data_IF_242646872077
#
_entry.id   IF_242646872077
#
_cell.length_a   1.000
_cell.length_b   1.000
_cell.length_c   1.000
_cell.angle_alpha   90.00
_cell.angle_beta   90.00
_cell.angle_gamma   90.00
#
_symmetry.space_group_name_H-M   'P 1'
#
loop_
_entity.id
_entity.type
_entity.pdbx_description
1 polymer ?
#
# COMPACT_ATOMS: atom_id res chain seq x y z
N UNK A 1 22.53 0.15 13.03
CA UNK A 1 21.83 1.20 11.40
C UNK A 1 20.57 0.27 11.11
N UNK A 2 19.54 0.09 11.46
CA UNK A 2 18.57 -0.44 10.62
C UNK A 2 18.27 0.64 9.60
N UNK A 3 18.72 0.93 8.50
CA UNK A 3 18.10 1.46 7.35
C UNK A 3 17.23 0.80 6.66
N UNK A 4 16.32 1.23 6.45
CA UNK A 4 15.29 0.22 5.31
C UNK A 4 13.54 0.64 5.74
N UNK A 5 13.43 2.26 5.61
CA UNK A 5 11.93 2.45 5.18
C UNK A 5 12.08 1.78 4.04
N UNK A 6 10.68 0.90 3.72
CA UNK A 6 10.48 0.09 2.82
C UNK A 6 10.17 1.35 1.31
N UNK A 7 11.39 2.16 0.67
CA UNK A 7 11.41 2.78 0.00
C UNK A 7 10.77 1.82 -1.55
N UNK A 8 10.29 1.05 -1.50
CA UNK A 8 10.03 0.49 -2.93
C UNK A 8 9.28 1.45 -3.67
N UNK A 9 10.10 1.30 -5.04
CA UNK A 9 9.88 2.10 -5.80
C UNK A 9 8.83 1.58 -6.95
N UNK A 10 7.71 1.95 -7.40
CA UNK A 10 7.09 1.59 -8.19
C UNK A 10 6.65 1.45 -9.73
N UNK A 11 6.68 1.16 -11.15
CA UNK A 11 6.08 1.77 -12.03
C UNK A 11 4.85 1.94 -12.31
N UNK A 12 4.49 3.37 -12.97
CA UNK A 12 2.91 3.20 -13.22
C UNK A 12 2.42 1.90 -14.37
N UNK A 13 1.64 1.27 -14.37
CA UNK A 13 1.11 0.78 -15.32
C UNK A 13 0.88 1.00 -16.19
N UNK A 14 0.25 2.27 -16.60
CA UNK A 14 -0.33 2.90 -17.64
C UNK A 14 0.69 3.87 -18.52
N UNK A 15 1.85 4.00 -17.87
CA UNK A 15 2.54 4.70 -18.76
C UNK A 15 4.27 4.29 -18.43
N UNK A 16 5.31 5.21 -19.42
CA UNK A 16 6.41 4.40 -18.78
C UNK A 16 6.69 5.49 -17.24
N UNK A 17 6.04 5.99 -16.44
CA UNK A 17 7.04 6.51 -15.66
C UNK A 17 7.14 5.94 -14.21
N UNK A 18 8.42 6.04 -13.79
CA UNK A 18 8.92 5.29 -12.57
C UNK A 18 9.07 5.83 -11.36
N UNK A 19 9.58 5.26 -10.40
CA UNK A 19 10.07 6.12 -9.06
C UNK A 19 9.18 6.31 -8.08
N UNK A 20 7.60 5.84 -8.31
CA UNK A 20 6.70 6.14 -7.71
C UNK A 20 6.58 5.63 -6.13
N UNK A 21 6.78 6.19 -4.84
CA UNK A 21 5.98 5.26 -3.66
C UNK A 21 4.69 5.14 -4.19
N UNK A 22 3.89 4.08 -2.93
CA UNK A 22 2.30 3.64 -3.31
C UNK A 22 1.37 4.91 -3.38
N UNK A 23 1.58 5.77 -2.63
CA UNK A 23 1.34 7.12 -2.28
C UNK A 23 1.39 8.05 -4.05
N UNK A 24 2.23 8.18 -4.03
CA UNK A 24 2.31 9.12 -5.56
C UNK A 24 1.85 8.34 -6.48
N UNK A 25 2.23 7.31 -6.48
CA UNK A 25 1.74 6.64 -7.96
C UNK A 25 -0.24 6.44 -8.16
N UNK A 26 -0.53 6.08 -6.45
CA UNK A 26 -2.48 6.43 -6.22
C UNK A 26 -2.35 7.87 -7.06
N UNK A 27 -1.55 9.10 -6.81
CA UNK A 27 -2.00 10.26 -7.04
C UNK A 27 -1.67 10.49 -8.58
N UNK A 28 -0.68 9.92 -9.39
CA UNK A 28 -0.75 10.23 -10.70
C UNK A 28 -1.55 9.18 -11.67
N UNK A 29 -2.12 7.96 -10.98
CA UNK A 29 -3.07 7.67 -11.53
C UNK A 29 -4.45 7.98 -11.45
N UNK A 30 -4.80 8.51 -10.22
CA UNK A 30 -5.70 9.70 -10.45
C UNK A 30 -5.63 10.71 -11.51
N UNK A 31 -4.73 11.61 -11.13
CA UNK A 31 -4.80 13.00 -12.27
C UNK A 31 -4.25 12.88 -13.47
N UNK A 32 -3.71 11.92 -14.02
CA UNK A 32 -3.11 11.50 -15.28
C UNK A 32 -4.26 10.42 -16.33
N UNK A 33 -4.82 9.13 -15.26
CA UNK A 33 -5.31 8.19 -16.01
C UNK A 33 -6.59 8.04 -15.19
N UNK A 34 -7.40 9.16 -14.65
CA UNK A 34 -8.59 8.50 -14.32
C UNK A 34 -9.57 8.02 -15.62
N UNK A 35 -9.51 8.40 -16.64
CA UNK A 35 -10.39 8.37 -17.88
C UNK A 35 -9.92 6.88 -18.66
N UNK A 36 -8.49 6.22 -17.96
CA UNK A 36 -8.21 5.04 -19.01
C UNK A 36 -8.87 4.30 -17.94
N UNK A 37 -9.63 3.34 -18.97
CA UNK A 37 -10.38 1.91 -18.38
C UNK A 37 -9.54 0.56 -18.82
N UNK A 38 -8.38 0.86 -19.52
CA UNK A 38 -7.24 -0.35 -20.09
C UNK A 38 -7.47 -1.24 -18.89
N UNK A 39 -7.49 -2.26 -18.98
CA UNK A 39 -6.93 -3.85 -17.93
C UNK A 39 -5.27 -3.70 -17.92
N UNK A 40 -4.75 -3.33 -17.14
CA UNK A 40 -3.62 -3.79 -16.47
C UNK A 40 -3.42 -4.39 -15.08
N UNK A 41 -1.76 -4.54 -15.33
CA UNK A 41 -1.46 -5.51 -14.38
C UNK A 41 -0.90 -4.95 -13.44
N UNK A 42 -1.40 -5.16 -11.44
CA UNK A 42 -0.94 -4.22 -11.31
C UNK A 42 0.45 -4.55 -9.96
N UNK A 43 1.41 -3.04 -10.71
CA UNK A 43 2.92 -3.59 -10.57
C UNK A 43 2.85 -3.66 -9.26
N UNK A 44 2.79 -3.51 -8.32
CA UNK A 44 2.46 -3.37 -6.79
C UNK A 44 2.51 -4.84 -6.64
N UNK A 45 1.17 -5.27 -6.63
CA UNK A 45 1.30 -7.31 -7.19
C UNK A 45 2.25 -7.74 -7.31
N UNK A 46 2.84 -7.46 -8.57
CA UNK A 46 3.68 -8.33 -9.13
C UNK A 46 4.88 -8.11 -8.36
N UNK A 47 5.12 -7.07 -7.96
CA UNK A 47 6.36 -6.93 -7.09
C UNK A 47 6.77 -7.70 -6.24
N UNK A 48 5.37 -8.21 -5.73
CA UNK A 48 5.25 -9.25 -3.93
C UNK A 48 5.91 -10.12 -3.94
N UNK A 49 7.16 -11.23 -3.80
CA UNK A 49 6.83 -12.99 -3.98
C UNK A 49 5.91 -13.63 -3.42
N UNK A 50 5.32 -13.23 -2.71
CA UNK A 50 4.06 -13.84 -2.66
C UNK A 50 2.35 -13.10 -3.30
N UNK A 51 2.69 -11.96 -4.46
CA UNK A 51 1.77 -11.49 -5.07
C UNK A 51 1.54 -12.52 -6.21
N UNK A 52 0.30 -12.34 -6.92
CA UNK A 52 0.40 -13.06 -7.84
C UNK A 52 0.09 -11.89 -9.86
N UNK A 53 1.75 -12.34 -10.04
CA UNK A 53 1.89 -11.21 -11.30
C UNK A 53 0.57 -11.52 -12.64
N UNK A 54 -0.12 -12.24 -12.79
CA UNK A 54 -1.03 -12.32 -13.78
C UNK A 54 -2.39 -11.40 -12.94
N UNK A 55 -2.35 -11.11 -11.86
CA UNK A 55 -3.94 -10.18 -11.59
C UNK A 55 -4.10 -8.93 -12.28
N UNK A 56 -4.76 -9.27 -13.38
CA UNK A 56 -5.15 -8.22 -14.11
C UNK A 56 -6.41 -7.06 -13.16
N UNK A 57 -6.38 -6.27 -13.38
CA UNK A 57 -7.33 -5.59 -12.85
C UNK A 57 -8.16 -4.05 -13.83
N UNK A 58 -9.32 -3.74 -13.99
CA UNK A 58 -10.25 -3.33 -14.90
C UNK A 58 -9.93 -1.74 -14.50
N UNK A 59 -9.77 -1.41 -13.11
CA UNK A 59 -9.36 -0.20 -12.33
C UNK A 59 -8.46 -0.47 -11.21
N UNK A 60 -6.90 -0.16 -11.84
CA UNK A 60 -5.56 0.05 -10.77
C UNK A 60 -6.13 1.18 -9.95
N UNK A 61 -6.23 2.16 -10.28
CA UNK A 61 -6.46 3.10 -9.18
C UNK A 61 -7.06 2.43 -8.02
N UNK A 62 -8.31 2.30 -8.15
CA UNK A 62 -9.12 1.69 -6.91
C UNK A 62 -8.52 0.54 -6.71
N UNK A 63 -7.99 -0.40 -7.09
CA UNK A 63 -7.18 -1.33 -6.54
C UNK A 63 -6.22 -0.64 -5.57
N UNK A 64 -5.20 -0.10 -6.12
CA UNK A 64 -4.20 0.70 -5.32
C UNK A 64 -4.39 1.02 -4.09
N UNK A 65 -5.95 2.12 -4.32
CA UNK A 65 -6.43 2.84 -3.43
C UNK A 65 -6.81 1.86 -2.19
N UNK A 66 -7.39 0.79 -2.55
CA UNK A 66 -8.01 -0.25 -1.85
C UNK A 66 -7.22 -1.03 -0.88
N UNK A 67 -6.22 -1.67 -1.31
CA UNK A 67 -5.54 -2.83 -0.93
C UNK A 67 -3.95 -2.31 -0.62
N UNK A 68 -3.34 -1.28 -1.32
CA UNK A 68 -2.14 -0.78 -1.12
C UNK A 68 -1.81 0.51 -0.55
N UNK A 69 -3.01 1.16 -0.11
CA UNK A 69 -2.49 2.92 0.92
C UNK A 69 -2.68 2.30 2.45
N UNK A 70 -3.11 1.06 2.83
CA UNK A 70 -2.96 0.65 4.24
C UNK A 70 -1.10 0.50 4.30
N UNK A 71 -0.45 1.63 4.49
CA UNK A 71 0.95 1.52 4.89
C UNK A 71 1.50 0.84 6.49
N UNK A 72 1.54 -0.33 6.35
CA UNK A 72 1.75 -0.97 7.30
C UNK A 72 3.31 -0.43 8.68
N UNK A 73 4.04 0.25 8.20
CA UNK A 73 4.92 0.82 8.99
C UNK A 73 4.71 2.24 9.70
N UNK A 74 3.55 2.67 9.44
CA UNK A 74 2.94 3.77 10.14
C UNK A 74 1.97 3.65 10.87
N UNK A 75 1.10 2.31 11.08
CA UNK A 75 1.04 1.71 12.25
C UNK A 75 1.35 0.30 13.15
N UNK A 76 2.19 0.04 13.00
CA UNK A 76 3.03 -1.30 13.62
C UNK A 76 4.15 -0.24 13.62
N UNK A 77 3.96 -0.11 15.39
CA UNK A 77 5.28 -0.19 16.04
C UNK A 77 6.33 -1.09 16.68
N UNK A 78 7.12 -1.40 15.78
CA UNK A 78 8.30 -2.43 16.26
C UNK A 78 8.81 -2.35 17.25
N UNK A 79 9.04 -1.23 17.90
CA UNK A 79 9.58 -1.08 19.00
C UNK A 79 8.51 -1.25 20.57
N UNK A 80 6.79 -1.75 20.16
CA UNK A 80 6.83 -1.37 21.73
C UNK A 80 6.59 -3.48 21.27
N UNK A 81 6.58 -4.04 22.33
CA UNK A 81 6.57 -5.26 22.84
C UNK A 81 4.97 -5.83 22.49
N UNK A 82 4.56 -6.71 21.86
CA UNK A 82 3.48 -7.20 21.77
C UNK A 82 2.07 -7.39 22.63
N UNK A 83 2.87 -7.31 24.25
CA UNK A 83 2.20 -7.59 25.06
C UNK A 83 1.89 -5.96 25.88
N UNK A 84 2.41 -5.06 25.42
CA UNK A 84 2.00 -3.52 25.88
C UNK A 84 0.69 -3.17 24.84
N UNK A 85 1.43 -3.27 23.38
CA UNK A 85 0.22 -3.07 22.08
C UNK A 85 -1.64 -3.87 22.64
N UNK A 86 -1.68 -5.26 23.10
CA UNK A 86 -2.45 -5.87 24.15
C UNK A 86 -3.12 -5.46 24.77
N UNK A 87 -2.33 -5.32 25.81
CA UNK A 87 -2.64 -4.50 27.41
C UNK A 87 -3.51 -3.41 27.10
N UNK A 88 -3.05 -2.00 25.88
CA UNK A 88 -3.43 -0.92 25.76
C UNK A 88 -4.77 -0.34 25.14
N UNK A 89 -4.96 -1.85 24.22
CA UNK A 89 -6.06 -1.93 23.53
C UNK A 89 -7.39 -2.60 24.31
N UNK A 90 -6.98 -3.11 25.23
CA UNK A 90 -7.47 -4.00 26.26
C UNK A 90 -8.11 -2.74 27.24
N UNK A 91 -7.20 -1.87 27.92
CA UNK A 91 -8.18 -0.90 28.82
C UNK A 91 -8.33 0.18 27.91
N UNK A 92 -8.13 0.54 26.77
CA UNK A 92 -9.03 1.63 25.80
C UNK A 92 -10.72 0.93 25.84
N UNK A 93 -10.40 -0.40 25.49
CA UNK A 93 -11.79 -1.15 25.54
C UNK A 93 -13.06 -1.07 26.58
N UNK A 94 -12.25 -0.81 27.79
CA UNK A 94 -12.67 -1.10 29.15
C UNK A 94 -12.87 0.62 29.66
N UNK A 95 -12.68 1.43 29.49
CA UNK A 95 -12.56 2.51 29.61
C UNK A 95 -14.06 3.49 29.02
N UNK A 96 -14.35 2.62 27.85
CA UNK A 96 -16.25 3.14 27.45
C UNK A 96 -17.44 2.41 28.09
N UNK A 97 -16.80 2.10 29.06
CA UNK A 97 -18.01 1.69 30.01
C UNK A 97 -18.43 2.73 31.29
#
# INVERSE_FOLDING_TARGET
>A
ARSGKNRSTFQCPYCTKANFTVELLCEHIEETHLDDDHRRICTICASMPWGDNTRVSSNIYEHIYNRHRFNYEIYVNYDQDEESMVAEAVERSMMFH
#
